data_IF_454600115818
#
_entry.id   IF_454600115818
#
_cell.length_a   1.000
_cell.length_b   1.000
_cell.length_c   1.000
_cell.angle_alpha   90.00
_cell.angle_beta   90.00
_cell.angle_gamma   90.00
#
_symmetry.space_group_name_H-M   'P 1'
#
loop_
_entity.id
_entity.type
_entity.pdbx_description
1 polymer ?
#
# COMPACT_ATOMS: atom_id res chain seq x y z
N UNK A 1 -2.28 -10.46 67.74
CA UNK A 1 -0.87 -10.19 67.66
C UNK A 1 -0.71 -10.14 66.28
N UNK A 2 -0.72 -8.84 65.65
CA UNK A 2 0.40 -7.98 65.51
C UNK A 2 1.45 -8.34 64.73
N UNK A 3 1.80 -8.43 63.19
CA UNK A 3 2.60 -7.68 62.40
C UNK A 3 4.23 -8.90 62.65
N UNK A 4 4.82 -9.04 61.09
CA UNK A 4 5.17 -8.19 60.58
C UNK A 4 5.46 -9.30 59.06
N UNK A 5 5.28 -8.72 57.89
CA UNK A 5 5.91 -9.07 57.01
C UNK A 5 6.79 -8.15 56.31
N UNK A 6 7.46 -8.45 56.47
CA UNK A 6 9.02 -7.72 55.54
C UNK A 6 8.74 -7.98 53.89
N UNK A 7 8.47 -6.36 53.35
CA UNK A 7 8.24 -6.08 52.00
C UNK A 7 10.30 -5.98 51.63
N UNK A 8 10.98 -7.02 50.64
CA UNK A 8 11.75 -6.43 50.50
C UNK A 8 11.53 -5.59 49.26
N UNK A 9 12.27 -4.62 48.98
CA UNK A 9 12.13 -3.91 47.41
C UNK A 9 13.57 -4.55 46.81
N UNK A 10 13.22 -5.18 45.45
CA UNK A 10 14.13 -5.15 44.49
C UNK A 10 14.27 -4.31 43.66
N UNK A 11 15.06 -4.08 43.46
CA UNK A 11 15.72 -3.04 42.18
C UNK A 11 16.04 -3.18 41.24
N UNK A 12 15.85 -2.65 40.09
CA UNK A 12 16.06 -3.10 39.01
C UNK A 12 16.95 -3.46 38.23
N UNK A 13 17.38 -4.39 37.32
CA UNK A 13 18.90 -4.22 36.65
C UNK A 13 18.26 -4.41 34.77
N UNK A 14 18.16 -3.20 34.51
CA UNK A 14 17.96 -2.67 32.35
C UNK A 14 19.37 -2.67 32.40
N UNK A 15 19.03 -4.01 31.39
CA UNK A 15 20.51 -4.14 30.73
C UNK A 15 20.37 -3.31 29.46
N UNK A 16 20.93 -2.30 29.13
CA UNK A 16 20.58 -1.38 27.80
C UNK A 16 21.55 -1.87 26.62
N UNK A 17 21.57 -2.74 25.54
CA UNK A 17 22.31 -2.82 24.92
C UNK A 17 22.60 -1.73 23.49
N UNK A 18 23.59 -1.29 23.84
CA UNK A 18 24.13 -0.20 22.87
C UNK A 18 25.39 -0.89 22.07
N UNK A 19 24.49 -1.19 20.48
CA UNK A 19 25.59 -1.73 19.29
C UNK A 19 26.18 -0.46 18.68
N UNK A 20 27.37 0.16 19.00
CA UNK A 20 27.73 1.07 18.18
C UNK A 20 28.60 0.67 17.04
N UNK A 21 28.70 0.94 15.62
CA UNK A 21 29.57 1.25 14.74
C UNK A 21 30.46 0.05 14.48
N UNK A 22 30.71 0.02 13.15
CA UNK A 22 31.80 -0.76 12.07
C UNK A 22 31.63 0.42 10.58
N UNK A 23 32.74 1.53 10.65
CA UNK A 23 32.57 2.07 9.66
C UNK A 23 33.43 1.51 8.41
N UNK A 24 33.08 1.47 7.08
CA UNK A 24 33.31 1.14 6.28
C UNK A 24 33.61 1.92 4.55
N UNK A 25 34.24 3.05 4.39
CA UNK A 25 33.87 3.37 3.59
C UNK A 25 34.32 2.89 2.03
N UNK A 26 34.03 3.43 1.34
CA UNK A 26 34.79 3.34 -0.29
C UNK A 26 34.27 4.36 -0.94
N UNK A 27 35.00 5.45 -1.50
CA UNK A 27 35.53 6.14 -2.50
C UNK A 27 35.75 5.57 -3.87
N UNK A 28 35.18 6.32 -5.18
CA UNK A 28 35.52 5.65 -6.70
C UNK A 28 37.06 5.04 -7.13
N UNK A 29 37.09 4.65 -7.89
CA UNK A 29 37.96 4.45 -9.01
C UNK A 29 37.85 3.47 -10.23
N UNK A 30 37.64 3.36 -11.24
CA UNK A 30 38.12 2.77 -12.47
C UNK A 30 38.58 1.08 -12.47
N UNK A 31 37.52 0.27 -12.95
CA UNK A 31 38.63 -0.03 -14.33
C UNK A 31 37.48 -0.87 -15.16
N UNK A 32 38.02 -1.04 -16.65
CA UNK A 32 37.27 -0.59 -17.56
C UNK A 32 38.10 -2.36 -17.74
N UNK A 33 36.96 -3.44 -18.55
CA UNK A 33 37.13 -4.39 -19.65
C UNK A 33 35.99 -5.20 -20.36
N UNK A 34 35.40 -5.09 -21.47
CA UNK A 34 36.27 -5.61 -22.93
C UNK A 34 35.57 -6.38 -23.64
N UNK A 35 35.06 -6.61 -24.23
CA UNK A 35 34.69 -7.69 -25.53
C UNK A 35 33.16 -8.73 -25.35
N UNK A 36 32.69 -9.25 -26.15
CA UNK A 36 32.63 -8.87 -28.15
C UNK A 36 31.17 -9.35 -28.61
N UNK A 37 31.67 -9.31 -29.92
CA UNK A 37 30.64 -8.81 -30.79
C UNK A 37 30.70 -10.15 -31.80
N UNK A 38 29.95 -11.16 -32.49
CA UNK A 38 30.48 -11.44 -33.46
C UNK A 38 30.09 -10.97 -34.77
N UNK A 39 30.42 -11.01 -36.10
CA UNK A 39 30.56 -10.82 -37.33
C UNK A 39 30.38 -12.25 -38.24
N UNK A 40 30.04 -11.97 -39.42
CA UNK A 40 30.05 -12.78 -40.57
C UNK A 40 29.63 -12.32 -41.57
N UNK A 41 30.96 -11.85 -42.81
CA UNK A 41 31.02 -11.24 -44.21
C UNK A 41 30.27 -12.73 -44.88
N UNK A 42 30.60 -12.15 -46.40
CA UNK A 42 30.86 -11.69 -47.26
C UNK A 42 29.69 -11.62 -48.88
N UNK A 43 29.82 -10.37 -49.75
CA UNK A 43 29.34 -10.47 -50.99
C UNK A 43 29.81 -11.41 -52.33
N UNK A 44 29.45 -11.19 -53.51
CA UNK A 44 29.83 -10.16 -54.03
C UNK A 44 28.83 -9.66 -55.26
N UNK A 45 28.93 -8.44 -56.12
CA UNK A 45 29.00 -7.70 -57.27
C UNK A 45 27.57 -7.35 -58.61
N UNK A 46 27.56 -7.09 -59.00
CA UNK A 46 27.91 -5.94 -59.28
C UNK A 46 26.61 -5.33 -60.44
N UNK A 47 26.67 -4.01 -60.65
CA UNK A 47 26.20 -3.64 -62.04
C UNK A 47 25.50 -1.80 -61.58
N UNK A 48 26.50 -1.01 -62.26
CA UNK A 48 26.15 0.62 -62.66
C UNK A 48 24.95 0.65 -63.61
N UNK A 49 24.16 2.13 -63.44
CA UNK A 49 23.63 2.56 -64.45
C UNK A 49 23.25 3.98 -63.92
N UNK A 50 23.60 5.07 -64.63
CA UNK A 50 23.12 6.42 -64.71
C UNK A 50 22.34 6.83 -65.40
N UNK A 51 20.95 7.90 -65.33
CA UNK A 51 20.66 8.71 -66.34
C UNK A 51 19.98 10.26 -65.32
N UNK A 52 20.30 11.32 -65.39
CA UNK A 52 19.88 12.48 -65.35
C UNK A 52 18.42 13.32 -64.59
N UNK A 53 18.01 14.40 -64.33
CA UNK A 53 17.39 15.19 -64.53
C UNK A 53 16.35 15.16 -63.99
N UNK A 54 16.08 16.29 -62.63
CA UNK A 54 14.78 17.01 -63.02
C UNK A 54 15.17 17.72 -61.44
N UNK A 55 14.80 19.57 -61.73
CA UNK A 55 15.48 20.14 -61.11
C UNK A 55 14.22 21.09 -59.93
N UNK A 56 14.70 21.78 -58.75
CA UNK A 56 14.37 22.69 -58.16
C UNK A 56 12.90 22.54 -57.20
N UNK A 57 13.54 22.83 -55.91
CA UNK A 57 13.41 24.39 -54.79
C UNK A 57 13.75 24.22 -53.90
N UNK A 58 14.46 25.25 -53.44
CA UNK A 58 14.60 25.54 -52.11
C UNK A 58 13.82 26.19 -51.66
N UNK A 59 13.49 25.57 -50.56
CA UNK A 59 12.48 26.76 -49.30
C UNK A 59 12.95 26.55 -48.04
N UNK A 60 13.08 27.86 -47.64
CA UNK A 60 13.67 27.79 -46.25
C UNK A 60 13.55 26.57 -44.83
N UNK A 61 14.87 26.60 -43.95
CA UNK A 61 14.63 26.89 -43.00
C UNK A 61 13.98 27.89 -42.61
N UNK A 62 12.85 27.20 -41.16
CA UNK A 62 11.86 28.03 -40.34
C UNK A 62 13.47 27.65 -39.30
N UNK A 63 13.98 29.24 -39.26
CA UNK A 63 14.45 29.38 -37.97
C UNK A 63 13.66 29.86 -36.65
N UNK A 64 12.87 28.76 -36.13
CA UNK A 64 11.95 29.32 -34.91
C UNK A 64 13.20 28.84 -34.13
N UNK A 65 13.51 29.83 -33.53
CA UNK A 65 13.54 30.32 -31.95
C UNK A 65 12.81 29.83 -31.04
N UNK A 66 12.05 29.04 -31.11
CA UNK A 66 10.77 29.00 -30.02
C UNK A 66 10.81 30.12 -29.16
N UNK A 67 10.03 31.30 -28.84
CA UNK A 67 9.85 31.98 -27.71
C UNK A 67 9.06 31.22 -26.94
N UNK A 68 9.67 31.52 -24.94
CA UNK A 68 9.26 30.62 -24.24
C UNK A 68 7.41 30.75 -24.58
N UNK A 69 7.00 30.12 -24.27
CA UNK A 69 5.65 30.08 -24.30
C UNK A 69 4.81 30.60 -23.14
N UNK A 70 4.47 31.55 -23.98
CA UNK A 70 3.65 32.40 -23.08
C UNK A 70 3.09 32.14 -22.15
N UNK A 71 2.96 32.25 -20.97
CA UNK A 71 1.97 31.39 -19.67
C UNK A 71 0.44 31.98 -19.78
N UNK A 72 0.27 30.99 -20.31
CA UNK A 72 -1.49 30.69 -20.47
C UNK A 72 -2.28 31.59 -19.96
N UNK A 73 -1.89 31.51 -18.48
CA UNK A 73 -2.81 31.83 -17.24
C UNK A 73 -2.57 33.59 -17.49
N UNK A 74 -2.02 34.09 -17.93
CA UNK A 74 -1.15 35.38 -17.78
C UNK A 74 -0.47 36.06 -17.03
N UNK A 75 -0.40 36.92 -16.40
CA UNK A 75 0.74 37.77 -15.16
C UNK A 75 -0.31 38.33 -13.91
N UNK A 76 -1.50 37.91 -13.77
CA UNK A 76 -1.84 38.01 -12.54
C UNK A 76 -1.57 36.68 -11.93
N UNK A 77 -1.99 36.53 -10.32
CA UNK A 77 -2.46 35.44 -9.60
C UNK A 77 -3.17 34.30 -10.10
N UNK A 78 -3.42 33.46 -10.00
CA UNK A 78 -4.10 32.47 -10.96
C UNK A 78 -5.35 32.17 -9.20
N UNK A 79 -6.33 32.71 -9.33
CA UNK A 79 -7.18 32.66 -7.79
C UNK A 79 -7.70 31.23 -7.87
N UNK A 80 -7.54 30.75 -6.91
CA UNK A 80 -7.75 29.41 -6.49
C UNK A 80 -8.89 28.95 -5.59
N UNK A 81 -10.08 28.95 -5.51
CA UNK A 81 -11.01 28.55 -4.53
C UNK A 81 -11.22 26.91 -4.15
N UNK A 82 -11.29 26.72 -2.96
CA UNK A 82 -11.45 25.21 -2.59
C UNK A 82 -13.15 24.87 -2.20
N UNK A 83 -13.66 24.00 -2.77
CA UNK A 83 -14.53 22.82 -2.70
C UNK A 83 -13.97 22.00 -1.88
N UNK A 84 -14.17 21.58 0.08
CA UNK A 84 -13.45 20.98 0.24
C UNK A 84 -14.64 19.64 1.24
N UNK A 85 -14.26 18.98 1.56
CA UNK A 85 -15.02 17.60 2.56
C UNK A 85 -15.47 19.25 4.08
N UNK A 86 -16.35 18.74 4.59
CA UNK A 86 -16.92 19.44 5.76
C UNK A 86 -16.34 19.38 6.81
N UNK A 87 -15.49 18.18 7.24
CA UNK A 87 -15.18 17.59 8.12
C UNK A 87 -13.79 17.46 8.19
N UNK A 88 -12.71 17.99 7.13
CA UNK A 88 -11.45 18.24 7.19
C UNK A 88 -11.10 19.36 6.54
N UNK A 89 -9.76 20.41 6.78
CA UNK A 89 -9.97 21.43 6.39
C UNK A 89 -8.11 20.68 5.80
N UNK A 90 -8.71 21.03 3.84
CA UNK A 90 -7.93 20.87 3.25
C UNK A 90 -7.44 21.95 2.30
N UNK A 91 -7.35 23.05 2.97
CA UNK A 91 -7.19 24.24 2.54
C UNK A 91 -5.44 24.40 2.68
N UNK A 92 -5.09 24.17 3.78
CA UNK A 92 -3.81 24.07 3.87
C UNK A 92 -2.93 23.75 2.88
N UNK A 93 -3.37 22.34 2.46
CA UNK A 93 -2.91 21.22 1.61
C UNK A 93 -2.57 21.83 0.23
N UNK A 94 -3.74 22.16 0.08
CA UNK A 94 -3.85 23.19 -1.72
C UNK A 94 -2.52 23.73 -1.76
N UNK A 95 -2.64 24.92 -0.31
CA UNK A 95 -1.70 26.17 -0.33
C UNK A 95 -0.29 25.67 -0.40
N UNK A 96 0.14 24.31 -0.26
CA UNK A 96 1.44 24.23 -0.43
C UNK A 96 1.62 23.41 -1.87
N UNK A 97 0.63 22.66 -2.17
CA UNK A 97 1.10 22.18 -3.60
C UNK A 97 1.18 23.50 -4.73
N UNK A 98 0.22 24.65 -4.30
CA UNK A 98 0.56 25.80 -4.95
C UNK A 98 1.60 26.37 -4.96
N UNK A 99 2.32 26.48 -3.54
CA UNK A 99 3.59 26.76 -3.25
C UNK A 99 4.34 26.36 -3.72
N UNK A 100 4.31 24.74 -4.36
CA UNK A 100 5.67 23.84 -4.80
C UNK A 100 5.57 24.57 -6.40
N UNK A 101 4.77 24.91 -6.95
CA UNK A 101 4.96 25.27 -8.00
C UNK A 101 5.18 26.75 -8.34
N UNK A 102 4.96 27.69 -7.48
CA UNK A 102 5.07 28.91 -7.32
C UNK A 102 6.76 28.88 -7.31
N UNK A 103 7.22 28.28 -6.53
CA UNK A 103 8.98 27.95 -6.33
C UNK A 103 9.47 27.42 -7.28
N UNK A 104 8.89 25.98 -8.36
CA UNK A 104 9.46 25.62 -8.96
C UNK A 104 9.27 25.43 -10.62
N UNK A 105 7.80 26.17 -11.04
CA UNK A 105 7.56 26.45 -12.44
C UNK A 105 8.36 26.68 -13.75
N UNK A 106 9.17 27.93 -12.98
CA UNK A 106 10.39 28.61 -13.99
C UNK A 106 11.29 27.46 -14.59
N UNK A 107 11.36 26.35 -14.00
CA UNK A 107 12.54 25.18 -13.73
C UNK A 107 11.98 24.26 -14.83
N UNK A 108 10.17 24.20 -14.38
CA UNK A 108 9.36 22.51 -15.27
C UNK A 108 8.83 23.24 -16.18
N UNK A 109 8.11 24.49 -16.32
CA UNK A 109 7.23 24.57 -17.28
C UNK A 109 7.99 25.88 -18.15
N UNK A 110 8.41 26.17 -18.18
CA UNK A 110 9.81 27.64 -18.45
C UNK A 110 8.88 28.89 -18.16
N UNK A 111 8.20 29.43 -17.10
CA UNK A 111 7.65 30.51 -16.87
C UNK A 111 7.22 30.39 -15.41
N UNK A 112 7.55 31.53 -14.63
CA UNK A 112 6.77 31.81 -13.42
C UNK A 112 4.90 31.91 -13.33
N UNK A 113 4.99 31.17 -12.20
CA UNK A 113 3.12 31.22 -11.57
C UNK A 113 3.15 31.41 -10.58
N UNK A 114 2.11 32.49 -10.40
CA UNK A 114 1.40 32.73 -8.90
C UNK A 114 0.42 32.52 -8.50
N UNK A 115 -0.15 31.90 -7.46
CA UNK A 115 -1.47 31.68 -6.56
C UNK A 115 -2.19 32.13 -5.95
N UNK A 116 -3.08 32.17 -5.91
CA UNK A 116 -3.84 33.19 -4.34
C UNK A 116 -4.84 32.33 -4.15
N UNK A 117 -5.00 31.49 -3.30
CA UNK A 117 -5.43 30.40 -2.31
C UNK A 117 -6.35 31.24 -1.77
N UNK A 118 -8.20 30.86 -2.07
CA UNK A 118 -8.83 31.92 -1.79
C UNK A 118 -10.23 30.96 -1.76
N UNK A 119 -10.26 30.35 -0.37
CA UNK A 119 -11.46 29.28 -0.13
C UNK A 119 -12.84 29.74 -0.86
N UNK A 120 -12.80 31.04 -0.52
CA UNK A 120 -14.30 31.43 -0.93
C UNK A 120 -14.53 32.52 -1.74
N UNK A 121 -13.49 32.32 -3.00
CA UNK A 121 -13.52 33.02 -3.83
C UNK A 121 -14.95 33.62 -4.64
N UNK A 122 -15.77 34.36 -5.05
CA UNK A 122 -16.44 34.34 -5.74
C UNK A 122 -16.67 33.80 -7.18
N UNK A 123 -15.51 34.52 -7.63
CA UNK A 123 -15.33 34.55 -8.96
C UNK A 123 -13.43 33.99 -9.06
N UNK A 124 -13.08 32.80 -9.06
CA UNK A 124 -11.91 32.04 -8.94
C UNK A 124 -11.96 31.71 -10.50
N UNK A 125 -10.64 31.52 -10.57
CA UNK A 125 -9.80 30.72 -12.03
C UNK A 125 -9.89 29.26 -11.75
N UNK A 126 -9.83 28.71 -10.54
CA UNK A 126 -9.31 27.65 -10.79
C UNK A 126 -10.15 27.27 -9.20
N UNK A 127 -11.52 25.82 -9.36
CA UNK A 127 -11.98 25.33 -7.98
C UNK A 127 -10.91 23.96 -7.88
N UNK A 128 -10.61 23.80 -6.73
CA UNK A 128 -10.21 22.42 -6.21
C UNK A 128 -11.17 21.92 -5.82
N UNK A 129 -11.80 21.19 -6.48
CA UNK A 129 -13.03 20.30 -6.02
C UNK A 129 -12.58 18.62 -5.14
N UNK A 130 -12.78 18.77 -3.65
CA UNK A 130 -12.61 17.83 -3.24
C UNK A 130 -13.99 16.66 -3.61
N UNK A 131 -14.02 15.36 -3.56
CA UNK A 131 -15.01 14.19 -4.59
C UNK A 131 -14.64 12.84 -4.18
N UNK A 132 -15.85 12.18 -3.79
CA UNK A 132 -15.64 10.57 -3.38
C UNK A 132 -15.17 10.11 -4.48
N UNK A 133 -15.79 10.18 -5.64
CA UNK A 133 -15.63 9.56 -7.18
C UNK A 133 -14.84 10.55 -7.86
N UNK A 134 -13.71 10.45 -8.71
CA UNK A 134 -13.16 11.75 -9.89
C UNK A 134 -14.12 11.15 -11.01
N UNK A 135 -14.66 12.25 -11.77
CA UNK A 135 -15.47 11.81 -12.73
C UNK A 135 -15.74 12.65 -13.90
N UNK A 136 -14.60 13.43 -13.66
CA UNK A 136 -14.46 14.66 -15.02
C UNK A 136 -13.05 14.38 -16.09
N UNK A 137 -12.77 13.04 -16.03
CA UNK A 137 -11.52 12.19 -16.29
C UNK A 137 -12.30 11.17 -17.52
N UNK A 138 -11.47 10.39 -18.31
CA UNK A 138 -11.85 9.02 -18.75
C UNK A 138 -11.84 8.36 -17.68
N UNK A 139 -13.06 7.14 -17.31
CA UNK A 139 -12.70 6.79 -15.77
C UNK A 139 -12.11 5.59 -15.75
N UNK A 140 -11.49 5.72 -14.74
CA UNK A 140 -10.85 4.47 -14.68
C UNK A 140 -10.91 4.46 -12.84
N UNK A 141 -11.62 3.42 -12.14
CA UNK A 141 -11.87 3.11 -10.57
C UNK A 141 -10.50 3.64 -9.59
N UNK A 142 -9.68 4.09 -10.23
CA UNK A 142 -8.38 4.39 -9.53
C UNK A 142 -7.86 5.85 -9.77
N UNK A 143 -8.65 6.17 -9.68
CA UNK A 143 -8.35 7.73 -10.86
C UNK A 143 -8.52 8.69 -9.32
N UNK A 144 -7.24 9.29 -8.86
CA UNK A 144 -7.20 9.93 -7.70
C UNK A 144 -7.17 11.51 -7.91
N UNK A 145 -7.12 12.15 -8.90
CA UNK A 145 -7.44 13.54 -9.10
C UNK A 145 -7.29 13.76 -10.62
N UNK A 146 -7.98 14.70 -11.44
CA UNK A 146 -8.38 15.01 -12.51
C UNK A 146 -8.59 16.59 -12.65
N UNK A 147 -7.54 17.13 -13.56
CA UNK A 147 -7.86 18.14 -14.35
C UNK A 147 -7.21 18.74 -15.61
N UNK A 148 -7.97 19.74 -16.37
CA UNK A 148 -7.87 20.09 -17.56
C UNK A 148 -6.32 20.26 -17.66
N UNK A 149 -5.72 19.84 -18.81
CA UNK A 149 -4.50 19.73 -19.76
C UNK A 149 -4.45 21.64 -20.36
N UNK A 150 -3.77 22.04 -19.50
CA UNK A 150 -3.87 23.51 -20.74
C UNK A 150 -2.62 23.85 -21.21
N UNK A 151 -2.59 24.04 -22.28
CA UNK A 151 -0.69 24.27 -23.06
C UNK A 151 -1.08 25.61 -23.44
N UNK A 152 -2.45 26.69 -23.60
CA UNK A 152 -2.79 27.35 -24.43
C UNK A 152 -4.02 28.19 -23.66
N UNK A 153 -3.68 29.82 -23.92
CA UNK A 153 -4.80 30.63 -22.96
C UNK A 153 -6.42 30.25 -23.93
N UNK A 154 -6.20 30.26 -24.76
CA UNK A 154 -7.78 29.67 -25.52
C UNK A 154 -8.41 28.56 -24.71
N UNK A 155 -7.91 27.52 -24.32
CA UNK A 155 -8.36 26.80 -23.58
C UNK A 155 -8.85 27.17 -22.24
N UNK A 156 -9.00 28.39 -21.64
CA UNK A 156 -9.07 28.93 -20.22
C UNK A 156 -10.55 29.17 -20.27
N UNK A 157 -11.44 28.65 -19.92
CA UNK A 157 -12.90 28.69 -19.57
C UNK A 157 -13.12 28.53 -17.87
N UNK A 158 -12.90 29.76 -17.24
CA UNK A 158 -13.13 30.13 -15.77
C UNK A 158 -14.68 30.33 -15.38
N UNK A 159 -15.28 29.68 -14.05
CA UNK A 159 -13.80 28.51 -13.25
C UNK A 159 -13.53 27.54 -14.33
N UNK A 160 -12.31 26.70 -14.32
CA UNK A 160 -11.57 25.77 -14.30
C UNK A 160 -11.70 24.88 -13.36
N UNK A 161 -12.54 23.35 -12.88
CA UNK A 161 -12.55 22.93 -12.30
C UNK A 161 -11.31 21.72 -12.27
N UNK A 162 -10.57 21.17 -11.25
CA UNK A 162 -9.54 20.48 -11.06
C UNK A 162 -10.46 19.42 -9.87
N UNK A 163 -10.59 18.38 -9.89
CA UNK A 163 -11.46 17.42 -8.86
C UNK A 163 -9.99 16.61 -8.29
N UNK A 164 -10.44 15.89 -6.80
CA UNK A 164 -9.41 15.46 -5.98
C UNK A 164 -10.23 14.60 -5.36
N UNK A 165 -9.51 12.70 -5.27
CA UNK A 165 -10.36 12.23 -4.51
C UNK A 165 -10.24 12.42 -2.99
N UNK A 166 -11.21 12.21 -1.83
CA UNK A 166 -11.36 12.59 -0.88
C UNK A 166 -11.02 11.12 0.24
N UNK A 167 -10.93 11.06 1.58
CA UNK A 167 -10.41 9.74 2.35
C UNK A 167 -8.77 10.04 1.82
N UNK A 168 -8.01 10.24 1.33
CA UNK A 168 -6.57 10.69 1.34
C UNK A 168 -5.65 11.12 2.60
N UNK A 169 -4.41 10.60 2.63
CA UNK A 169 -3.69 11.21 3.73
C UNK A 169 -3.71 12.46 3.63
N UNK A 170 -2.80 13.09 4.33
CA UNK A 170 -2.33 14.65 3.52
C UNK A 170 -1.38 14.65 2.99
N UNK A 171 -0.30 13.87 2.91
CA UNK A 171 1.01 13.73 2.16
C UNK A 171 0.39 13.19 0.45
N UNK A 172 -0.51 12.31 0.56
CA UNK A 172 -1.20 12.05 -0.55
C UNK A 172 -2.27 12.96 -1.51
N UNK A 173 -2.86 13.66 -0.32
CA UNK A 173 -3.52 15.00 -0.87
C UNK A 173 -2.35 15.84 -1.51
N UNK A 174 -1.52 16.13 -0.75
CA UNK A 174 -1.08 17.57 -1.21
C UNK A 174 -0.15 17.02 -2.59
N UNK A 175 0.36 15.66 -3.10
CA UNK A 175 0.67 14.80 -4.12
C UNK A 175 -0.04 15.05 -5.40
N UNK A 176 -1.34 14.70 -4.99
CA UNK A 176 -2.42 14.64 -5.92
C UNK A 176 -2.67 15.88 -6.21
N UNK A 177 -2.75 17.17 -5.51
CA UNK A 177 -3.30 18.06 -5.82
C UNK A 177 -1.88 18.71 -6.75
N UNK A 178 -0.63 18.54 -6.06
CA UNK A 178 0.27 19.51 -7.11
C UNK A 178 0.42 18.60 -8.55
N UNK A 179 0.31 16.81 -8.34
CA UNK A 179 -0.09 16.98 -10.28
C UNK A 179 -0.78 17.00 -10.42
N UNK A 180 -2.39 17.51 -10.04
CA UNK A 180 -3.01 17.82 -11.07
C UNK A 180 -2.81 19.55 -11.45
N UNK A 181 -2.24 19.90 -10.33
CA UNK A 181 -1.65 21.78 -10.84
C UNK A 181 -0.95 21.66 -11.71
N UNK A 182 0.04 20.50 -11.58
CA UNK A 182 1.05 20.53 -13.38
C UNK A 182 0.31 20.30 -14.59
N UNK A 183 -1.41 19.38 -14.56
CA UNK A 183 -1.70 19.55 -15.45
C UNK A 183 -2.11 21.09 -16.09
N UNK A 184 -2.61 21.57 -15.24
CA UNK A 184 -3.23 23.30 -15.23
C UNK A 184 -2.25 23.77 -15.76
N UNK A 185 -0.69 23.70 -15.74
CA UNK A 185 0.24 24.26 -16.15
C UNK A 185 0.89 23.77 -17.75
N UNK A 186 0.25 22.42 -17.83
CA UNK A 186 0.89 21.98 -19.37
C UNK A 186 1.53 20.98 -19.49
N UNK A 187 1.91 20.35 -18.22
CA UNK A 187 2.76 18.99 -17.89
C UNK A 187 1.79 17.93 -18.11
N UNK A 188 2.22 17.12 -18.74
CA UNK A 188 2.08 15.43 -18.77
C UNK A 188 2.83 14.70 -17.99
N UNK A 189 2.30 13.36 -17.66
CA UNK A 189 2.70 12.56 -17.07
C UNK A 189 4.05 12.43 -17.19
N UNK A 190 4.55 12.46 -18.42
CA UNK A 190 6.24 11.97 -18.60
C UNK A 190 7.01 13.07 -18.55
N UNK A 191 6.33 14.23 -17.61
CA UNK A 191 7.34 15.50 -17.84
C UNK A 191 8.14 15.12 -16.30
N UNK A 192 8.91 16.80 -16.41
CA UNK A 192 9.63 16.48 -14.82
C UNK A 192 8.91 17.44 -14.28
N UNK A 193 8.68 17.31 -12.85
CA UNK A 193 9.54 16.66 -12.06
C UNK A 193 8.81 15.05 -12.01
N UNK A 194 9.39 14.10 -11.94
CA UNK A 194 8.87 12.54 -12.10
C UNK A 194 8.29 12.60 -10.58
N UNK A 195 8.85 13.09 -9.57
CA UNK A 195 8.49 12.90 -8.14
C UNK A 195 6.79 13.26 -7.83
N UNK A 196 6.71 14.12 -8.99
CA UNK A 196 5.10 14.89 -9.12
C UNK A 196 3.76 14.31 -9.82
N UNK A 197 5.00 14.18 -11.56
CA UNK A 197 4.10 14.47 -12.45
C UNK A 197 4.12 12.83 -13.20
N UNK A 198 4.32 12.01 -12.94
CA UNK A 198 4.01 10.46 -12.88
C UNK A 198 2.93 9.64 -12.61
N UNK A 199 2.51 8.62 -13.46
CA UNK A 199 1.53 8.18 -13.25
C UNK A 199 1.93 6.82 -11.89
N UNK A 200 1.16 6.07 -11.65
CA UNK A 200 1.37 4.90 -10.62
C UNK A 200 2.05 5.17 -9.71
N UNK A 201 1.93 6.03 -8.78
CA UNK A 201 2.42 6.42 -7.59
C UNK A 201 1.39 6.06 -6.39
N UNK A 202 2.33 5.39 -5.33
CA UNK A 202 1.54 4.80 -3.97
C UNK A 202 0.61 5.71 -3.23
N UNK A 203 -0.62 5.91 -2.96
CA UNK A 203 -1.43 7.08 -2.53
C UNK A 203 -1.25 5.84 -1.10
N UNK A 204 -1.63 6.60 0.51
CA UNK A 204 -2.44 6.15 1.46
C UNK A 204 -3.32 6.88 1.72
N UNK A 205 -4.39 5.82 2.62
CA UNK A 205 -5.46 6.85 3.03
C UNK A 205 -5.76 7.70 4.41
N UNK A 206 -6.11 7.95 4.94
CA UNK A 206 -7.03 8.96 6.05
C UNK A 206 -6.01 7.38 7.15
N UNK A 207 -6.40 7.57 8.48
CA UNK A 207 -5.94 6.40 9.28
C UNK A 207 -7.39 5.55 9.44
N UNK A 208 -7.26 4.18 9.88
CA UNK A 208 -8.48 3.36 9.35
C UNK A 208 -8.50 2.80 10.54
N UNK A 209 -8.85 1.91 11.58
CA UNK A 209 -9.48 0.70 12.29
C UNK A 209 -8.93 -0.14 12.04
N UNK A 210 -7.30 -0.76 12.53
CA UNK A 210 -6.67 -1.95 12.52
C UNK A 210 -7.18 -3.38 12.31
N UNK A 211 -7.24 -4.21 12.12
CA UNK A 211 -8.24 -5.77 12.04
C UNK A 211 -8.02 -6.11 13.32
N UNK A 212 -7.20 -5.93 14.13
CA UNK A 212 -7.15 -6.43 15.81
C UNK A 212 -8.33 -5.21 16.21
N UNK A 213 -8.25 -4.22 15.96
CA UNK A 213 -9.52 -3.03 16.07
C UNK A 213 -11.24 -3.41 16.01
N UNK A 214 -10.89 -4.46 15.32
CA UNK A 214 -12.25 -4.98 14.74
C UNK A 214 -13.31 -5.90 15.51
N UNK A 215 -13.92 -6.29 16.14
CA UNK A 215 -15.33 -7.10 16.31
C UNK A 215 -15.05 -8.76 15.66
N UNK A 216 -14.66 -8.57 14.04
CA UNK A 216 -14.65 -9.30 13.07
C UNK A 216 -13.86 -8.79 11.97
N UNK A 217 -12.02 -9.37 11.63
CA UNK A 217 -11.45 -8.59 11.04
C UNK A 217 -11.29 -9.24 9.34
N UNK A 218 -12.43 -9.75 9.13
CA UNK A 218 -12.61 -10.32 7.42
C UNK A 218 -13.34 -9.80 7.06
N UNK A 219 -13.69 -9.60 5.40
CA UNK A 219 -15.06 -9.16 4.66
C UNK A 219 -16.21 -10.30 4.79
N UNK A 220 -16.00 -11.08 4.70
CA UNK A 220 -17.12 -11.99 4.95
C UNK A 220 -16.62 -13.85 5.84
N UNK A 221 -17.58 -14.25 6.02
CA UNK A 221 -17.56 -15.40 6.89
C UNK A 221 -16.89 -16.72 6.17
N UNK A 222 -17.54 -16.62 5.15
CA UNK A 222 -16.82 -18.00 4.32
C UNK A 222 -15.76 -18.00 3.79
N UNK A 223 -14.99 -19.12 4.77
CA UNK A 223 -13.23 -19.47 4.31
C UNK A 223 -12.97 -20.47 3.47
N UNK A 224 -11.96 -20.46 2.45
CA UNK A 224 -10.74 -21.19 2.18
C UNK A 224 -10.39 -21.33 3.04
N UNK A 225 -9.67 -22.77 3.55
CA UNK A 225 -9.30 -24.00 4.33
C UNK A 225 -7.61 -24.26 3.54
N UNK A 226 -6.41 -24.02 3.22
CA UNK A 226 -5.50 -25.10 3.03
C UNK A 226 -4.77 -25.84 4.39
N UNK A 227 -4.81 -26.74 3.97
CA UNK A 227 -4.06 -27.65 5.26
C UNK A 227 -2.65 -28.74 4.92
N UNK A 228 -1.60 -27.94 5.08
CA UNK A 228 -0.07 -28.55 5.01
C UNK A 228 0.36 -29.02 6.44
N UNK A 229 0.25 -30.41 5.92
CA UNK A 229 0.43 -31.12 7.42
C UNK A 229 1.09 -31.88 7.54
N UNK A 230 1.72 -32.26 5.91
CA UNK A 230 2.58 -33.31 5.36
C UNK A 230 3.97 -33.37 6.33
N UNK A 231 4.46 -32.56 7.10
CA UNK A 231 5.52 -32.87 7.71
C UNK A 231 5.48 -33.04 8.92
N UNK A 232 3.94 -33.30 9.80
CA UNK A 232 3.63 -33.86 10.72
C UNK A 232 3.97 -35.33 11.04
N UNK A 233 4.08 -35.86 12.04
CA UNK A 233 5.08 -37.15 12.32
C UNK A 233 3.78 -38.29 11.97
N UNK A 234 2.02 -37.83 12.26
CA UNK A 234 1.60 -38.23 11.73
C UNK A 234 -0.09 -37.34 10.45
N UNK A 235 0.21 -37.28 9.57
CA UNK A 235 0.00 -36.14 9.04
C UNK A 235 -1.74 -36.78 8.74
N UNK A 236 -2.12 -37.44 8.36
CA UNK A 236 -3.72 -38.06 8.47
C UNK A 236 -3.94 -37.54 9.77
N UNK A 237 -3.73 -37.98 10.67
CA UNK A 237 -4.18 -37.14 12.03
C UNK A 237 -4.55 -36.08 12.43
N UNK A 238 -3.09 -35.79 12.04
CA UNK A 238 -2.93 -34.35 12.11
C UNK A 238 -3.83 -33.40 11.60
N UNK A 239 -4.44 -33.52 9.92
CA UNK A 239 -5.42 -33.17 9.58
C UNK A 239 -6.48 -33.70 9.83
N UNK A 240 -7.06 -34.35 10.33
CA UNK A 240 -8.03 -34.81 11.19
C UNK A 240 -8.49 -33.86 12.45
N UNK A 241 -7.29 -33.32 13.47
CA UNK A 241 -7.40 -32.55 14.70
C UNK A 241 -7.32 -31.03 13.50
N UNK A 242 -7.62 -30.76 12.85
CA UNK A 242 -7.43 -29.42 12.22
C UNK A 242 -8.93 -28.94 11.32
N UNK A 243 -9.82 -30.58 11.31
CA UNK A 243 -10.41 -30.44 10.80
C UNK A 243 -11.82 -30.61 11.60
N UNK A 244 -11.72 -31.00 13.13
CA UNK A 244 -12.12 -31.21 14.40
C UNK A 244 -12.52 -29.94 15.14
N UNK A 245 -11.03 -28.96 14.65
CA UNK A 245 -11.56 -27.63 15.14
C UNK A 245 -11.75 -26.66 14.33
N UNK A 246 -11.61 -26.66 12.76
CA UNK A 246 -12.99 -25.74 12.32
C UNK A 246 -14.46 -26.26 12.51
N UNK A 247 -14.51 -27.54 12.48
CA UNK A 247 -15.97 -28.47 12.98
C UNK A 247 -16.25 -27.65 14.51
N UNK A 248 -15.26 -27.28 15.17
CA UNK A 248 -15.56 -26.73 16.16
C UNK A 248 -16.51 -25.49 16.18
N UNK A 249 -15.76 -24.69 15.75
CA UNK A 249 -16.14 -23.30 14.64
C UNK A 249 -17.57 -23.25 14.17
N UNK A 250 -17.87 -23.97 13.45
CA UNK A 250 -19.15 -24.20 12.21
C UNK A 250 -20.04 -24.52 13.24
N UNK A 251 -19.78 -24.89 14.31
CA UNK A 251 -21.13 -25.68 15.26
C UNK A 251 -21.32 -24.66 15.97
N UNK A 252 -20.68 -23.13 16.30
CA UNK A 252 -21.07 -22.23 16.90
C UNK A 252 -20.22 -22.09 18.26
N UNK A 253 -19.16 -21.75 18.22
CA UNK A 253 -17.86 -21.81 19.08
C UNK A 253 -18.64 -20.82 20.32
N UNK A 254 -18.59 -21.05 21.62
CA UNK A 254 -19.16 -20.04 22.71
C UNK A 254 -17.99 -18.95 22.64
N UNK A 255 -18.87 -17.71 22.54
CA UNK A 255 -18.24 -16.29 22.24
C UNK A 255 -17.24 -16.22 20.81
N UNK A 256 -17.98 -17.04 19.84
CA UNK A 256 -17.22 -16.52 18.29
C UNK A 256 -18.49 -16.05 17.39
N UNK A 257 -18.22 -16.04 16.12
CA UNK A 257 -19.33 -15.70 15.08
C UNK A 257 -19.77 -17.06 15.12
N UNK A 258 -21.78 -17.48 14.70
CA UNK A 258 -22.00 -18.25 14.83
C UNK A 258 -22.29 -18.87 12.84
N UNK A 259 -21.63 -17.90 12.00
CA UNK A 259 -22.16 -18.28 10.98
C UNK A 259 -21.13 -18.33 10.02
N UNK A 260 -19.84 -19.21 10.49
CA UNK A 260 -18.50 -19.39 9.96
C UNK A 260 -18.51 -20.31 9.21
N UNK A 261 -18.04 -20.63 7.95
CA UNK A 261 -18.31 -22.20 7.22
C UNK A 261 -16.55 -21.74 6.23
N UNK A 262 -16.58 -23.50 6.56
CA UNK A 262 -15.39 -23.96 5.56
C UNK A 262 -15.04 -24.97 4.82
N UNK A 263 -14.52 -24.19 3.71
CA UNK A 263 -14.44 -25.65 2.34
C UNK A 263 -12.53 -25.46 2.27
N UNK A 264 -12.45 -26.86 2.79
CA UNK A 264 -10.76 -26.91 2.77
C UNK A 264 -10.57 -27.17 1.00
N UNK A 265 -9.30 -26.56 0.70
CA UNK A 265 -9.26 -26.67 -0.70
C UNK A 265 -7.34 -27.01 -0.75
N UNK A 266 -7.01 -26.92 -2.31
CA UNK A 266 -5.18 -27.52 -2.22
C UNK A 266 -4.44 -25.82 -3.08
N UNK A 267 -5.05 -24.89 -2.13
CA UNK A 267 -4.55 -23.42 -2.78
C UNK A 267 -3.67 -22.88 -1.33
N UNK A 268 -2.14 -22.54 -1.35
CA UNK A 268 -1.54 -21.84 -0.30
C UNK A 268 -2.12 -20.34 -0.19
N UNK A 269 -2.60 -20.10 -1.44
CA UNK A 269 -3.15 -18.22 -1.24
C UNK A 269 -4.48 -18.43 -0.53
N UNK A 270 -5.28 -20.30 0.04
CA UNK A 270 -5.91 -19.68 0.63
C UNK A 270 -6.65 -18.97 2.18
N UNK A 271 -7.55 -18.02 3.01
CA UNK A 271 -7.94 -17.78 3.62
C UNK A 271 -7.22 -17.71 5.04
N UNK A 272 -7.31 -19.27 5.63
CA UNK A 272 -7.00 -19.86 5.94
C UNK A 272 -5.57 -20.71 5.59
N UNK A 273 -4.68 -20.89 6.42
CA UNK A 273 -3.59 -21.92 6.08
C UNK A 273 -3.18 -22.12 7.57
N UNK A 274 -3.44 -23.66 7.31
CA UNK A 274 -2.60 -24.22 8.69
C UNK A 274 -1.54 -24.95 8.23
N UNK A 275 -0.26 -24.89 8.80
CA UNK A 275 1.12 -25.58 8.21
C UNK A 275 1.74 -26.06 9.93
N UNK A 276 2.19 -26.96 9.39
CA UNK A 276 3.21 -27.68 10.86
C UNK A 276 4.33 -27.74 9.73
N UNK A 277 5.32 -27.37 10.75
CA UNK A 277 6.83 -27.65 10.85
C UNK A 277 7.28 -27.87 11.87
N UNK A 278 8.53 -28.66 11.45
CA UNK A 278 9.91 -29.32 12.66
C UNK A 278 10.28 -28.39 13.64
N UNK A 279 10.69 -27.39 12.59
CA UNK A 279 11.35 -26.09 13.31
C UNK A 279 10.73 -24.80 12.79
N UNK A 280 10.81 -23.69 13.81
CA UNK A 280 10.10 -22.17 12.71
C UNK A 280 10.99 -21.18 14.17
N UNK A 281 11.22 -20.34 13.54
CA UNK A 281 11.26 -18.79 13.90
C UNK A 281 10.26 -18.78 15.03
N UNK A 282 9.26 -19.08 14.74
CA UNK A 282 7.84 -18.21 15.58
C UNK A 282 7.78 -18.62 16.82
N UNK A 283 8.51 -19.75 17.46
CA UNK A 283 8.54 -19.82 18.67
C UNK A 283 9.69 -20.54 19.18
N UNK A 284 10.11 -20.38 20.56
CA UNK A 284 11.67 -21.26 20.77
C UNK A 284 11.04 -23.06 21.11
N UNK A 285 11.71 -23.85 20.45
CA UNK A 285 10.77 -25.04 20.66
C UNK A 285 9.30 -25.36 19.95
N UNK A 286 8.75 -26.23 20.75
CA UNK A 286 7.69 -26.85 20.04
C UNK A 286 6.61 -25.95 20.52
N UNK A 287 5.73 -25.70 19.91
CA UNK A 287 4.85 -24.41 20.09
C UNK A 287 3.89 -23.94 19.00
N UNK A 288 3.33 -22.46 18.40
CA UNK A 288 2.61 -22.40 17.74
C UNK A 288 2.35 -20.90 17.51
N UNK A 289 1.99 -20.54 16.15
CA UNK A 289 2.13 -19.15 16.58
C UNK A 289 1.05 -18.70 14.71
N UNK A 290 0.29 -17.42 14.98
CA UNK A 290 -0.06 -17.13 14.06
C UNK A 290 0.39 -15.79 13.49
N UNK A 291 0.02 -15.50 12.19
CA UNK A 291 0.37 -14.48 11.45
C UNK A 291 -0.71 -13.97 10.09
N UNK A 292 -1.29 -12.95 10.24
CA UNK A 292 -2.43 -12.21 9.26
C UNK A 292 -1.25 -11.38 8.19
N UNK A 293 -1.89 -11.23 6.74
CA UNK A 293 -1.50 -10.74 5.96
C UNK A 293 -3.12 -9.98 5.23
N UNK A 294 -2.80 -8.75 4.84
CA UNK A 294 -4.09 -7.98 4.11
C UNK A 294 -3.77 -6.45 3.74
N UNK A 295 -4.79 -5.72 3.46
CA UNK A 295 -4.52 -4.75 2.92
C UNK A 295 -4.11 -3.79 3.98
N UNK A 296 -3.15 -2.67 3.86
CA UNK A 296 -2.89 -1.40 4.36
C UNK A 296 -2.56 -0.37 3.98
N UNK A 297 -4.20 0.39 3.46
CA UNK A 297 -4.35 1.44 2.69
C UNK A 297 -3.99 2.68 3.03
N UNK A 298 -3.51 3.31 4.49
CA UNK A 298 -3.35 4.19 5.59
C UNK A 298 -1.85 4.12 5.67
N UNK A 299 -1.23 3.07 5.28
CA UNK A 299 0.64 2.59 5.18
C UNK A 299 0.82 2.84 6.75
N UNK A 300 0.48 2.53 8.02
CA UNK A 300 0.83 2.53 9.11
C UNK A 300 1.85 1.11 9.45
N UNK A 301 1.40 0.18 8.87
CA UNK A 301 2.33 -1.42 8.57
C UNK A 301 1.44 -2.18 9.47
N UNK A 302 0.14 -1.67 9.82
CA UNK A 302 -0.83 -2.84 10.05
C UNK A 302 -1.65 -3.30 9.31
N UNK A 303 -2.55 -4.37 9.04
CA UNK A 303 -3.77 -4.52 8.14
C UNK A 303 -4.95 -4.10 8.91
N UNK A 304 -6.02 -3.35 7.95
CA UNK A 304 -7.15 -3.13 8.47
C UNK A 304 -8.12 -4.18 8.56
N UNK A 305 -7.77 -5.20 7.45
CA UNK A 305 -8.61 -6.28 7.30
C UNK A 305 -7.32 -8.07 6.92
N UNK A 306 -8.11 -8.59 7.43
CA UNK A 306 -7.22 -10.27 7.36
C UNK A 306 -7.59 -10.32 5.42
N UNK A 307 -7.14 -10.59 4.64
CA UNK A 307 -6.69 -11.64 3.54
C UNK A 307 -6.45 -13.24 3.29
N UNK A 308 -5.30 -13.45 4.51
CA UNK A 308 -5.32 -14.71 5.10
C UNK A 308 -4.52 -14.59 6.28
N UNK A 309 -5.12 -15.88 7.05
CA UNK A 309 -3.83 -15.96 8.53
C UNK A 309 -3.64 -17.08 8.32
N UNK A 310 -2.34 -17.29 9.09
CA UNK A 310 -1.39 -18.42 9.10
C UNK A 310 -1.29 -18.85 10.19
N UNK A 311 -1.87 -19.93 10.51
CA UNK A 311 -1.32 -20.93 11.58
C UNK A 311 -0.22 -21.94 11.34
N UNK A 312 1.34 -21.44 12.21
CA UNK A 312 2.16 -21.92 12.08
C UNK A 312 2.04 -23.17 13.34
N UNK A 313 2.01 -24.55 13.44
CA UNK A 313 2.50 -25.56 14.43
C UNK A 313 3.72 -25.47 14.15
N UNK A 314 4.43 -26.06 15.33
CA UNK A 314 5.99 -25.83 15.34
C UNK A 314 6.22 -27.43 16.52
N UNK A 315 6.65 -28.60 16.11
CA UNK A 315 7.01 -29.87 16.54
C UNK A 315 5.78 -30.00 17.48
N UNK A 316 5.36 -29.95 17.28
CA UNK A 316 3.85 -30.40 18.44
C UNK A 316 3.11 -31.79 18.32
N UNK A 317 2.37 -32.56 19.48
CA UNK A 317 2.34 -33.75 19.44
C UNK A 317 1.05 -34.04 18.52
N UNK A 318 0.61 -34.69 17.76
CA UNK A 318 -0.13 -34.86 17.02
C UNK A 318 -1.58 -34.68 17.53
N UNK A 319 -2.02 -34.95 18.75
CA UNK A 319 -2.72 -34.73 19.63
C UNK A 319 -3.55 -33.49 20.34
N UNK A 320 -2.38 -32.73 20.16
CA UNK A 320 -2.84 -31.01 20.36
C UNK A 320 -2.38 -30.55 19.32
N UNK A 321 -2.49 -30.69 17.66
CA UNK A 321 -2.29 -29.97 16.69
C UNK A 321 -3.84 -29.11 16.55
N UNK A 322 -5.13 -29.70 17.21
CA UNK A 322 -5.98 -29.17 17.24
C UNK A 322 -6.76 -28.04 17.68
N UNK A 323 -5.81 -28.46 19.13
CA UNK A 323 -6.15 -27.71 20.18
C UNK A 323 -5.31 -26.27 20.24
N UNK A 324 -3.85 -26.32 19.43
CA UNK A 324 -3.29 -25.02 19.13
C UNK A 324 -3.56 -23.95 17.48
N UNK A 325 -4.21 -25.11 16.72
CA UNK A 325 -5.12 -24.67 15.98
C UNK A 325 -6.26 -23.48 16.01
N UNK A 326 -7.21 -24.53 16.83
CA UNK A 326 -8.14 -23.66 17.35
C UNK A 326 -8.03 -22.59 17.80
N UNK A 327 -7.36 -22.35 19.01
CA UNK A 327 -6.45 -21.11 20.01
C UNK A 327 -6.55 -20.18 18.31
N UNK A 328 -5.39 -20.26 17.49
CA UNK A 328 -5.21 -18.97 16.93
C UNK A 328 -6.36 -18.78 15.74
N UNK A 329 -7.63 -19.75 15.57
CA UNK A 329 -8.74 -19.42 15.15
C UNK A 329 -9.89 -18.42 15.52
N UNK A 330 -9.94 -18.53 17.22
CA UNK A 330 -10.05 -17.60 17.95
C UNK A 330 -9.52 -16.26 17.46
N UNK A 331 -8.34 -16.14 17.81
CA UNK A 331 -7.35 -14.53 17.04
C UNK A 331 -7.58 -14.07 15.91
N UNK A 332 -7.91 -14.99 14.65
CA UNK A 332 -7.77 -14.83 13.57
C UNK A 332 -9.62 -14.42 13.43
N UNK A 333 -10.57 -14.89 14.21
CA UNK A 333 -12.20 -14.56 14.37
C UNK A 333 -12.65 -13.31 15.38
N UNK A 334 -11.03 -12.68 15.77
CA UNK A 334 -11.31 -11.30 16.37
C UNK A 334 -11.15 -11.59 18.12
N UNK A 335 -10.96 -12.85 18.46
CA UNK A 335 -10.54 -13.33 19.65
C UNK A 335 -9.01 -12.58 20.15
N UNK A 336 -8.50 -11.28 19.97
CA UNK A 336 -7.38 -11.10 20.73
C UNK A 336 -6.83 -10.71 22.18
N UNK A 337 -7.89 -11.00 23.16
CA UNK A 337 -7.49 -11.35 24.54
C UNK A 337 -8.19 -12.68 24.42
N UNK A 338 -7.02 -13.67 25.46
CA UNK A 338 -7.33 -14.83 26.21
C UNK A 338 -9.03 -14.92 26.81
N UNK A 339 -9.33 -13.99 27.34
CA UNK A 339 -10.40 -13.71 28.50
C UNK A 339 -11.67 -13.15 27.14
N UNK A 340 -11.52 -13.43 25.42
CA UNK A 340 -12.51 -13.57 24.65
C UNK A 340 -12.39 -14.42 23.96
N UNK A 341 -11.44 -15.59 24.19
CA UNK A 341 -11.30 -16.99 23.68
C UNK A 341 -12.32 -17.59 24.06
N UNK A 342 -12.91 -18.80 23.18
CA UNK A 342 -14.01 -19.93 23.96
C UNK A 342 -12.88 -20.57 25.07
N UNK A 343 -13.77 -21.43 26.24
CA UNK A 343 -13.13 -22.00 27.43
C UNK A 343 -12.20 -22.78 27.25
N UNK A 344 -12.46 -23.41 26.09
CA UNK A 344 -11.63 -24.42 26.10
C UNK A 344 -9.93 -24.10 25.61
N UNK A 345 -10.09 -22.81 25.55
CA UNK A 345 -8.34 -22.18 25.25
C UNK A 345 -7.73 -21.76 26.24
N UNK A 346 -8.60 -21.55 27.33
CA UNK A 346 -8.14 -20.69 28.75
C UNK A 346 -7.51 -21.62 29.61
N UNK A 347 -6.87 -21.14 29.80
CA UNK A 347 -6.25 -22.30 31.03
C UNK A 347 -5.96 -23.91 31.04
N UNK A 348 -6.11 -24.15 30.04
CA UNK A 348 -5.77 -25.58 29.70
C UNK A 348 -4.95 -26.35 29.59
N UNK A 349 -4.96 -27.19 30.44
CA UNK A 349 -3.57 -28.33 31.38
C UNK A 349 -2.84 -28.77 29.86
N UNK A 350 -1.97 -29.79 30.01
CA UNK A 350 -1.12 -30.38 29.14
C UNK A 350 -2.36 -31.70 28.25
N UNK A 351 -2.75 -32.16 29.16
CA UNK A 351 -4.12 -33.70 28.88
C UNK A 351 -5.33 -32.33 27.95
N UNK A 352 -5.99 -31.56 28.77
CA UNK A 352 -7.10 -31.19 27.79
C UNK A 352 -6.63 -30.72 26.70
N UNK A 353 -5.22 -30.14 26.01
CA UNK A 353 -4.87 -30.01 24.59
C UNK A 353 -4.97 -31.37 24.18
N UNK A 354 -4.54 -32.42 24.30
CA UNK A 354 -4.56 -33.58 23.70
C UNK A 354 -5.97 -34.48 23.92
N UNK A 355 -7.23 -33.91 24.51
CA UNK A 355 -8.13 -34.69 24.62
C UNK A 355 -9.47 -34.13 23.12
N UNK A 356 -10.30 -35.05 23.51
CA UNK A 356 -11.19 -34.04 22.59
C UNK A 356 -12.12 -33.66 22.74
N UNK A 357 -11.79 -32.15 22.92
CA UNK A 357 -11.74 -30.54 23.64
C UNK A 357 -12.99 -30.24 23.01
N UNK A 358 -13.14 -30.36 21.58
CA UNK A 358 -14.18 -29.90 20.20
C UNK A 358 -15.47 -30.36 20.77
N UNK A 359 -16.14 -31.57 21.45
CA UNK A 359 -17.34 -32.06 21.73
C UNK A 359 -18.07 -31.19 22.92
#
# INVERSE_FOLDING_TARGET
MSRHATVIPRLALVLLVVITGCLGGFGPDMLAHGGERPTASSGPSDTTTAVDDSTASAAGKPDGTAEPTANPWGSEPIVVAVEGPPDRDVVPLVRRAATFWETNATRYVGYSVDYEVRPDAENPDLVVRFVDEVSGCERSNHTAGCAPYITSAAQINRPMTVEIKTGLSDESTEQVVAHELGHTLGLGHDDEPQAVMRTGVTLTTLPQPNATERGFPWDDSEFTVHIDVDEAPDPAAARAQVREALGYYERGAPGMPDNLTFEVVDDPDADLVVRYVSESTCTVGSGSCGSSRGPDPDGDGASERYAQFTVTVVDIDTDAVGWHTGYWLAVAFGAENDADKPPVFRESSYQERRSEWWE
#
